data_IF_399280163712
#
_entry.id   IF_399280163712
#
_cell.length_a   1.000
_cell.length_b   1.000
_cell.length_c   1.000
_cell.angle_alpha   90.00
_cell.angle_beta   90.00
_cell.angle_gamma   90.00
#
_symmetry.space_group_name_H-M   'P 1'
#
loop_
_entity.id
_entity.type
_entity.pdbx_description
1 polymer ?
#
# COMPACT_ATOMS: atom_id res chain seq x y z
N UNK A 1 11.47 -9.08 4.07
CA UNK A 1 11.42 -8.01 4.91
C UNK A 1 11.29 -6.48 4.12
N UNK A 2 11.76 -6.05 3.16
CA UNK A 2 12.15 -4.89 2.56
C UNK A 2 10.53 -4.18 2.23
N UNK A 3 9.71 -4.78 1.55
CA UNK A 3 8.16 -4.62 1.24
C UNK A 3 7.50 -3.87 2.66
N UNK A 4 7.93 -4.46 3.79
CA UNK A 4 7.26 -4.46 5.34
C UNK A 4 7.59 -3.50 5.78
N UNK A 5 9.16 -2.64 5.66
CA UNK A 5 9.72 -1.84 6.20
C UNK A 5 8.79 -0.44 5.33
N UNK A 6 9.07 -0.48 4.23
CA UNK A 6 8.08 0.74 3.28
C UNK A 6 6.83 1.03 3.67
N UNK A 7 6.06 -0.34 3.69
CA UNK A 7 4.64 -0.18 4.35
C UNK A 7 4.52 0.65 5.59
N UNK A 8 5.39 0.05 6.44
CA UNK A 8 5.47 1.16 8.09
C UNK A 8 5.81 2.53 8.12
N UNK A 9 6.98 2.68 6.92
CA UNK A 9 6.93 4.08 6.35
C UNK A 9 5.80 5.47 6.09
N UNK A 10 5.11 4.55 4.99
CA UNK A 10 4.11 4.83 4.42
C UNK A 10 2.97 4.83 5.66
N UNK A 11 2.37 3.99 6.59
CA UNK A 11 1.66 4.17 7.71
C UNK A 11 2.11 5.32 9.03
N UNK A 12 3.35 5.41 9.20
CA UNK A 12 3.84 6.46 9.49
C UNK A 12 3.86 7.60 9.43
N UNK A 13 3.87 7.97 7.99
CA UNK A 13 3.80 9.36 7.58
C UNK A 13 2.05 9.52 7.17
N UNK A 14 1.35 8.80 7.10
CA UNK A 14 0.10 9.02 6.91
C UNK A 14 -0.48 9.39 8.38
N UNK A 15 0.29 9.12 9.66
CA UNK A 15 -0.39 8.81 10.80
C UNK A 15 0.05 10.28 11.45
N UNK A 16 1.17 10.60 10.69
CA UNK A 16 1.98 12.05 11.28
C UNK A 16 1.33 13.25 10.63
N UNK A 17 0.69 13.14 9.05
CA UNK A 17 0.19 13.41 8.61
C UNK A 17 -1.46 14.12 9.08
N UNK A 18 -2.28 13.40 10.02
CA UNK A 18 -3.40 13.38 10.73
C UNK A 18 -3.05 14.53 11.84
N UNK A 19 -1.73 14.85 12.72
CA UNK A 19 -1.67 15.75 13.80
C UNK A 19 -0.76 16.89 13.57
N UNK A 20 -0.68 17.39 12.31
CA UNK A 20 0.37 18.71 11.69
C UNK A 20 -0.08 19.37 11.24
N UNK A 21 -0.51 20.62 11.26
CA UNK A 21 -1.01 21.34 10.06
C UNK A 21 -0.12 21.93 9.11
N UNK A 22 1.23 21.57 10.17
CA UNK A 22 2.45 22.49 8.97
C UNK A 22 2.64 22.19 7.36
N UNK A 23 2.47 22.51 6.64
CA UNK A 23 2.61 22.91 4.79
C UNK A 23 4.12 21.96 4.57
N UNK A 24 5.15 22.40 5.70
CA UNK A 24 6.66 21.85 5.02
C UNK A 24 6.36 20.50 5.44
N UNK A 25 6.19 19.97 6.60
CA UNK A 25 6.15 18.71 7.13
C UNK A 25 4.80 17.52 5.96
N UNK A 26 3.65 18.39 6.11
CA UNK A 26 2.74 17.35 5.23
C UNK A 26 3.68 17.33 3.59
N UNK A 27 3.97 17.89 3.23
CA UNK A 27 5.03 18.10 1.57
C UNK A 27 6.35 17.10 1.92
N UNK A 28 6.80 17.14 3.28
CA UNK A 28 7.70 15.93 3.21
C UNK A 28 7.32 14.39 2.78
N UNK A 29 6.52 14.58 4.59
CA UNK A 29 5.65 13.01 4.91
C UNK A 29 4.88 12.72 3.29
N UNK A 30 4.26 13.82 1.93
CA UNK A 30 3.60 13.59 0.89
C UNK A 30 4.87 12.24 0.29
N UNK A 31 6.14 13.13 0.34
CA UNK A 31 7.58 12.67 -0.66
C UNK A 31 8.11 11.39 -0.12
N UNK A 32 7.92 11.11 1.00
CA UNK A 32 8.02 10.09 1.62
C UNK A 32 7.53 8.79 1.21
N UNK A 33 5.74 9.20 1.29
CA UNK A 33 4.90 7.93 0.69
C UNK A 33 5.13 8.06 -0.39
N UNK A 34 5.44 8.83 -1.47
CA UNK A 34 5.31 8.82 -2.99
C UNK A 34 6.80 7.97 -3.33
N UNK A 35 7.70 8.56 -2.48
CA UNK A 35 8.85 7.50 -2.88
C UNK A 35 9.06 5.91 -2.25
N UNK A 36 7.86 5.69 -1.36
CA UNK A 36 7.99 4.52 -1.01
C UNK A 36 7.12 3.60 -1.63
N UNK A 37 6.17 3.80 -2.54
CA UNK A 37 5.42 3.59 -3.50
C UNK A 37 6.62 3.26 -4.60
N UNK A 38 6.70 4.46 -5.00
CA UNK A 38 7.78 4.31 -6.72
C UNK A 38 8.93 3.48 -6.41
N UNK A 39 9.44 2.70 -5.02
CA UNK A 39 10.33 2.02 -4.43
C UNK A 39 9.76 0.59 -4.59
N UNK A 40 8.58 0.54 -3.94
CA UNK A 40 7.58 -0.98 -4.04
C UNK A 40 7.39 -1.47 -4.88
N UNK A 41 6.83 -0.05 -6.34
CA UNK A 41 6.06 -0.54 -7.38
C UNK A 41 7.15 -1.96 -8.23
N UNK A 42 8.55 -1.66 -8.60
CA UNK A 42 9.82 -2.62 -9.06
C UNK A 42 10.05 -4.01 -7.97
N UNK A 43 9.61 -3.83 -6.81
CA UNK A 43 10.05 -4.73 -6.05
C UNK A 43 8.41 -6.36 -6.30
N UNK A 44 7.33 -5.41 -6.38
CA UNK A 44 5.98 -6.35 -6.49
C UNK A 44 6.00 -6.56 -7.77
N UNK A 45 6.28 -5.95 -8.88
CA UNK A 45 6.93 -6.35 -9.98
C UNK A 45 7.87 -7.66 -10.12
N UNK A 46 8.99 -7.65 -9.83
CA UNK A 46 10.06 -8.48 -9.13
C UNK A 46 9.22 -9.92 -8.12
N UNK A 47 8.78 -10.06 -7.38
CA UNK A 47 8.17 -10.69 -6.65
C UNK A 47 7.16 -11.84 -7.99
N UNK A 48 6.66 -10.85 -8.42
CA UNK A 48 5.25 -11.12 -9.34
C UNK A 48 6.12 -12.07 -10.98
N UNK A 49 7.22 -11.56 -11.38
CA UNK A 49 7.73 -12.25 -12.19
C UNK A 49 8.31 -13.45 -11.73
N UNK A 50 8.97 -13.34 -11.05
CA UNK A 50 9.54 -14.46 -10.42
C UNK A 50 8.77 -15.48 -9.58
N UNK A 51 7.68 -15.33 -9.18
CA UNK A 51 6.13 -16.24 -8.64
C UNK A 51 5.82 -16.97 -9.66
N UNK A 52 5.72 -16.47 -11.00
CA UNK A 52 4.58 -16.92 -11.92
C UNK A 52 5.94 -17.73 -13.18
N UNK A 53 6.14 -18.85 -12.79
CA UNK A 53 6.29 -19.68 -14.04
C UNK A 53 5.38 -20.53 -14.50
N UNK A 54 4.81 -19.48 -15.56
CA UNK A 54 4.61 -20.28 -16.82
C UNK A 54 4.35 -19.35 -18.14
N UNK A 55 4.09 -20.06 -19.23
CA UNK A 55 4.60 -19.57 -20.62
C UNK A 55 3.19 -18.46 -20.45
N UNK A 56 2.02 -18.37 -19.64
CA UNK A 56 0.54 -17.11 -19.64
C UNK A 56 1.23 -16.52 -18.63
N UNK A 57 2.60 -15.82 -18.31
CA UNK A 57 2.95 -14.11 -17.82
C UNK A 57 2.51 -13.44 -17.83
N UNK A 58 1.84 -13.00 -19.20
CA UNK A 58 1.39 -11.65 -19.50
C UNK A 58 -0.20 -12.20 -19.31
N UNK A 59 -0.91 -12.73 -19.07
CA UNK A 59 -2.11 -12.83 -18.85
C UNK A 59 -2.10 -12.73 -17.04
N UNK A 60 -1.97 -13.52 -16.46
CA UNK A 60 -1.38 -13.62 -15.20
C UNK A 60 -1.54 -11.85 -14.34
N UNK A 61 -0.36 -11.44 -15.19
CA UNK A 61 -0.06 -10.05 -14.75
C UNK A 61 -1.04 -8.88 -15.19
N UNK A 62 -2.02 -9.53 -16.36
CA UNK A 62 -2.50 -8.40 -16.84
C UNK A 62 -4.07 -8.39 -15.80
N UNK A 63 -4.71 -9.55 -15.13
CA UNK A 63 -5.36 -9.98 -14.13
C UNK A 63 -5.16 -9.11 -12.78
N UNK A 64 -3.79 -9.55 -12.60
CA UNK A 64 -3.35 -8.96 -11.27
C UNK A 64 -3.18 -7.11 -11.37
N UNK A 65 -3.04 -6.78 -12.92
CA UNK A 65 -3.72 -5.58 -12.90
C UNK A 65 -4.95 -4.91 -12.64
N UNK A 66 -5.45 -5.71 -13.67
CA UNK A 66 -7.20 -5.16 -13.96
C UNK A 66 -7.93 -5.57 -11.99
N UNK A 67 -7.26 -6.56 -11.36
CA UNK A 67 -7.93 -6.12 -10.00
C UNK A 67 -7.07 -5.14 -9.01
N UNK A 68 -5.87 -4.90 -9.34
CA UNK A 68 -5.33 -3.60 -8.62
C UNK A 68 -6.35 -2.27 -9.44
N UNK A 69 -6.91 -2.27 -10.53
CA UNK A 69 -7.47 -0.77 -10.54
C UNK A 69 -8.99 -1.00 -10.14
N UNK A 70 -9.52 -2.24 -9.92
CA UNK A 70 -11.15 -2.33 -9.31
C UNK A 70 -11.11 -1.84 -8.06
N UNK A 71 -9.76 -2.46 -7.33
CA UNK A 71 -9.67 -2.16 -5.89
C UNK A 71 -10.03 -0.44 -5.73
N UNK A 72 -8.54 -0.20 -6.80
CA UNK A 72 -8.53 1.06 -6.73
C UNK A 72 -9.77 2.35 -6.93
N UNK A 73 -10.49 1.60 -8.18
CA UNK A 73 -11.30 2.04 -8.39
C UNK A 73 -12.39 2.52 -7.88
N UNK A 74 -12.55 1.78 -6.52
CA UNK A 74 -13.47 1.52 -5.66
C UNK A 74 -13.26 2.35 -3.97
N UNK A 75 -11.91 2.22 -3.98
CA UNK A 75 -10.83 3.03 -2.31
C UNK A 75 -10.99 4.26 -2.87
N UNK A 76 -10.64 4.83 -4.06
CA UNK A 76 -10.34 6.35 -4.34
C UNK A 76 -11.53 7.03 -3.90
N UNK A 77 -12.56 6.84 -4.53
CA UNK A 77 -13.55 7.78 -4.51
C UNK A 77 -14.75 7.81 -2.90
N UNK A 78 -13.83 6.54 -2.10
CA UNK A 78 -14.28 6.33 -0.32
C UNK A 78 -13.64 7.62 -0.02
N UNK A 79 -12.32 7.48 -0.19
CA UNK A 79 -11.07 8.03 0.33
C UNK A 79 -11.21 9.78 -0.30
N UNK A 80 -11.39 10.02 -1.45
CA UNK A 80 -12.04 10.99 -2.13
C UNK A 80 -12.97 11.96 -1.09
N UNK A 81 -14.21 10.95 -1.16
CA UNK A 81 -15.69 11.71 -0.59
C UNK A 81 -15.26 11.95 0.88
N UNK A 82 -14.16 11.45 1.62
CA UNK A 82 -14.16 11.55 2.97
C UNK A 82 -13.46 12.71 3.21
N UNK A 83 -11.86 12.64 2.25
CA UNK A 83 -11.47 14.19 2.22
C UNK A 83 -12.01 15.50 1.93
N UNK A 84 -13.06 15.43 1.64
CA UNK A 84 -13.86 16.61 0.87
C UNK A 84 -14.58 17.28 2.62
N UNK A 85 -14.96 16.41 3.53
CA UNK A 85 -15.30 16.76 4.69
C UNK A 85 -13.84 17.41 5.86
N UNK A 86 -12.99 16.61 5.93
CA UNK A 86 -11.59 16.76 6.42
C UNK A 86 -10.57 16.00 5.57
N UNK A 87 -9.46 17.10 5.72
CA UNK A 87 -8.30 16.02 4.68
C UNK A 87 -7.91 15.17 5.75
N UNK A 88 -8.15 15.55 7.21
CA UNK A 88 -7.60 14.68 8.38
C UNK A 88 -8.65 13.01 8.40
N UNK A 89 -9.98 13.26 7.79
CA UNK A 89 -10.94 12.20 7.69
C UNK A 89 -10.53 10.84 6.39
N UNK A 90 -9.72 11.79 5.22
CA UNK A 90 -9.48 10.49 4.15
C UNK A 90 -8.00 10.27 4.45
N UNK A 91 -7.01 10.78 5.50
CA UNK A 91 -5.93 10.38 5.82
C UNK A 91 -6.20 9.22 6.93
N UNK A 92 -6.94 9.53 7.83
CA UNK A 92 -6.93 8.51 8.45
C UNK A 92 -7.68 7.07 8.12
N UNK A 93 -8.83 7.07 6.76
CA UNK A 93 -9.02 6.17 6.22
C UNK A 93 -7.88 5.86 5.52
N UNK A 94 -6.90 6.42 4.99
CA UNK A 94 -5.71 5.88 4.42
C UNK A 94 -4.92 5.05 5.33
N UNK A 95 -4.69 5.38 6.46
CA UNK A 95 -4.22 4.92 7.49
C UNK A 95 -4.81 3.50 8.17
N UNK A 96 -5.77 3.12 8.12
CA UNK A 96 -6.64 2.00 8.06
C UNK A 96 -6.12 1.42 7.11
N UNK A 97 -6.73 1.54 5.98
CA UNK A 97 -6.50 0.84 5.03
C UNK A 97 -4.47 0.23 4.98
N UNK A 98 -3.97 0.84 5.11
CA UNK A 98 -2.60 0.59 5.31
C UNK A 98 -2.06 -0.23 7.00
N UNK A 99 -3.10 0.17 7.88
CA UNK A 99 -3.09 -0.91 8.92
C UNK A 99 -3.35 -2.68 8.59
N UNK A 100 -4.34 -2.38 7.60
CA UNK A 100 -5.23 -3.58 7.50
C UNK A 100 -4.07 -4.49 6.92
N UNK A 101 -3.51 -3.50 5.54
CA UNK A 101 -2.78 -4.32 4.82
C UNK A 101 -1.03 -4.78 5.97
N UNK A 102 -0.46 -4.11 6.60
CA UNK A 102 0.09 -4.54 7.23
C UNK A 102 0.19 -6.06 7.98
N UNK A 103 -1.37 -5.81 8.57
CA UNK A 103 -1.45 -6.98 9.44
C UNK A 103 -2.37 -8.06 8.79
N UNK A 104 -2.22 -7.82 7.01
CA UNK A 104 -2.62 -9.23 6.30
C UNK A 104 -1.59 -9.62 5.58
N UNK A 105 -0.06 -8.81 5.62
CA UNK A 105 1.13 -9.26 5.38
C UNK A 105 1.92 -10.36 6.17
N UNK A 106 2.03 -9.77 7.56
CA UNK A 106 2.34 -10.64 8.83
C UNK A 106 1.48 -11.81 9.36
N UNK A 107 0.31 -11.88 8.88
CA UNK A 107 -0.32 -13.02 8.73
C UNK A 107 -0.22 -14.29 8.29
N UNK A 108 -0.17 -13.43 6.59
CA UNK A 108 0.26 -14.51 5.68
C UNK A 108 1.72 -14.83 5.55
N UNK A 109 2.69 -14.27 6.26
CA UNK A 109 3.96 -14.78 6.48
C UNK A 109 4.31 -15.66 7.27
N UNK A 110 3.48 -15.58 8.64
CA UNK A 110 3.43 -16.19 10.06
C UNK A 110 1.89 -18.14 8.94
N UNK A 111 1.36 -18.03 8.63
CA UNK A 111 0.66 -18.93 8.37
C UNK A 111 1.79 -19.52 7.35
N UNK A 112 2.70 -19.05 6.44
CA UNK A 112 3.61 -19.69 5.66
C UNK A 112 4.80 -20.33 6.42
N UNK A 113 5.08 -19.78 7.16
CA UNK A 113 6.14 -20.04 8.17
C UNK A 113 5.47 -21.33 9.13
N UNK A 114 4.19 -21.70 9.56
CA UNK A 114 4.28 -22.93 10.24
C UNK A 114 3.43 -23.93 9.34
N UNK A 115 3.24 -23.94 7.97
CA UNK A 115 3.09 -24.65 6.99
C UNK A 115 4.42 -24.97 6.78
N UNK A 116 5.67 -24.63 6.62
CA UNK A 116 7.08 -25.20 6.18
C UNK A 116 8.07 -25.33 7.28
N UNK A 117 6.76 -25.68 8.50
CA UNK A 117 8.20 -26.35 9.32
C UNK A 117 6.99 -27.75 9.97
#
# INVERSE_FOLDING_TARGET
KSISVLMICILLSSSTLIAISNPVISFICIATISTSMALMEPMVIDIKNKSIFSGNRATILSIYSMLGSIISAVINPIIGFASNSSLENGLIICSLISLVSIILIRYFIKTFNEIAS
#
